data_IF_193011888244
#
_entry.id   IF_193011888244
#
_cell.length_a   1.000
_cell.length_b   1.000
_cell.length_c   1.000
_cell.angle_alpha   90.00
_cell.angle_beta   90.00
_cell.angle_gamma   90.00
#
_symmetry.space_group_name_H-M   'P 1'
#
loop_
_entity.id
_entity.type
_entity.pdbx_description
1 polymer ?
#
# COMPACT_ATOMS: atom_id res chain seq x y z
N UNK A 1 -3.51 4.67 -12.75
CA UNK A 1 -2.63 4.02 -13.53
C UNK A 1 -3.61 2.90 -13.55
N UNK A 2 -4.32 2.15 -15.26
CA UNK A 2 -4.55 1.06 -14.67
C UNK A 2 -3.57 0.30 -14.96
N UNK A 3 -3.79 -0.63 -13.71
CA UNK A 3 -2.96 -1.83 -13.14
C UNK A 3 -3.87 -3.13 -13.63
N UNK A 4 -3.38 -3.19 -14.96
CA UNK A 4 -3.69 -4.62 -15.61
C UNK A 4 -3.01 -6.03 -15.06
N UNK A 5 -1.77 -5.36 -14.20
CA UNK A 5 -1.11 -6.86 -13.69
C UNK A 5 -2.05 -7.54 -12.79
N UNK A 6 -1.80 -8.72 -12.77
CA UNK A 6 -2.95 -9.57 -11.37
C UNK A 6 -2.17 -9.39 -10.63
N UNK A 7 -2.25 -9.17 -8.90
CA UNK A 7 -1.90 -9.14 -7.65
C UNK A 7 -2.18 -9.68 -6.99
N UNK A 8 -1.37 -10.04 -5.59
CA UNK A 8 -2.12 -10.93 -4.47
C UNK A 8 -1.34 -10.48 -3.62
N UNK A 9 -1.99 -10.52 -2.37
CA UNK A 9 -1.18 -9.71 -1.18
C UNK A 9 -0.50 -10.85 -0.53
N UNK A 10 0.69 -11.27 -0.11
CA UNK A 10 1.59 -12.61 0.45
C UNK A 10 1.84 -11.94 1.74
N UNK A 11 1.77 -12.64 2.43
CA UNK A 11 2.56 -12.27 3.81
C UNK A 11 4.29 -12.13 4.39
N UNK A 12 4.87 -12.06 3.21
CA UNK A 12 5.97 -11.62 2.78
C UNK A 12 6.02 -10.31 2.81
N UNK A 13 5.25 -9.93 2.13
CA UNK A 13 5.04 -8.52 2.02
C UNK A 13 4.24 -7.34 3.03
N UNK A 14 3.18 -8.19 4.01
CA UNK A 14 2.97 -7.48 4.70
C UNK A 14 4.10 -7.49 5.82
N UNK A 15 4.46 -8.64 6.26
CA UNK A 15 5.62 -8.52 7.11
C UNK A 15 6.82 -7.47 6.78
N UNK A 16 7.38 -7.17 5.49
CA UNK A 16 7.88 -6.18 5.04
C UNK A 16 7.38 -4.88 5.52
N UNK A 17 6.28 -4.70 5.52
CA UNK A 17 5.20 -3.10 5.45
C UNK A 17 5.23 -3.07 7.40
N UNK A 18 5.37 -3.70 8.08
CA UNK A 18 5.12 -4.36 9.32
C UNK A 18 6.60 -3.03 9.56
N UNK A 19 7.52 -3.79 9.66
CA UNK A 19 8.99 -2.87 9.60
C UNK A 19 8.90 -1.62 9.47
N UNK A 20 8.64 -1.11 8.03
CA UNK A 20 8.60 -0.24 7.09
C UNK A 20 7.62 0.70 7.96
N UNK A 21 6.52 0.64 8.68
CA UNK A 21 5.59 1.07 8.87
C UNK A 21 5.61 1.41 10.33
N UNK A 22 5.64 0.30 11.21
CA UNK A 22 5.43 0.52 12.33
C UNK A 22 6.99 0.46 13.66
N UNK A 23 8.22 -0.18 12.44
CA UNK A 23 9.30 -0.51 12.96
C UNK A 23 9.11 -2.45 13.32
N UNK A 24 8.28 -3.06 13.78
CA UNK A 24 8.04 -4.06 14.02
C UNK A 24 8.73 -5.11 12.76
N UNK A 25 9.62 -5.76 13.41
CA UNK A 25 10.24 -7.18 12.43
C UNK A 25 8.98 -8.45 13.00
N UNK A 26 8.36 -9.01 12.27
CA UNK A 26 7.69 -9.98 12.16
C UNK A 26 7.65 -11.09 11.28
N UNK A 27 7.58 -12.42 11.44
CA UNK A 27 7.95 -13.40 10.55
C UNK A 27 7.16 -13.49 9.52
N UNK A 28 6.92 -13.84 8.49
CA UNK A 28 6.01 -14.18 7.85
C UNK A 28 5.35 -15.51 8.07
N UNK A 29 5.62 -16.60 8.58
CA UNK A 29 4.95 -17.68 8.75
C UNK A 29 3.86 -17.65 10.39
N UNK A 30 4.29 -16.30 11.14
CA UNK A 30 3.55 -16.10 11.92
C UNK A 30 2.15 -15.21 11.72
N UNK A 31 2.34 -14.30 10.17
CA UNK A 31 1.23 -14.49 9.72
C UNK A 31 0.31 -14.62 9.11
N UNK A 32 -1.19 -14.45 9.44
CA UNK A 32 -1.93 -15.08 9.09
C UNK A 32 -3.07 -13.89 8.28
N UNK A 33 -3.43 -14.03 7.03
CA UNK A 33 -3.86 -13.69 6.39
C UNK A 33 -5.76 -13.88 6.26
N UNK A 34 -6.70 -13.36 5.72
CA UNK A 34 -7.78 -14.11 5.38
C UNK A 34 -7.79 -15.09 4.17
N UNK A 35 -8.69 -16.28 4.41
CA UNK A 35 -8.34 -17.40 3.22
C UNK A 35 -8.67 -16.66 2.30
N UNK A 36 -9.73 -15.80 2.43
CA UNK A 36 -9.50 -15.36 0.74
C UNK A 36 -8.84 -14.32 0.15
N UNK A 37 -8.03 -14.56 -1.02
CA UNK A 37 -6.88 -14.02 -1.65
C UNK A 37 -7.63 -12.54 -1.55
N UNK A 38 -6.29 -11.69 -1.10
CA UNK A 38 -6.41 -10.40 -1.09
C UNK A 38 -5.96 -9.66 -2.43
N UNK A 39 -6.66 -9.65 -3.44
CA UNK A 39 -6.74 -8.85 -5.00
C UNK A 39 -7.37 -7.68 -5.27
N UNK A 40 -8.12 -7.14 -4.61
CA UNK A 40 -8.53 -6.03 -4.34
C UNK A 40 -7.96 -4.95 -3.13
N UNK A 41 -9.06 -3.70 -3.29
CA UNK A 41 -7.83 -2.64 -2.14
C UNK A 41 -9.77 -2.36 -1.52
N UNK A 42 -9.05 -2.60 -0.03
CA UNK A 42 -9.50 -2.52 1.23
C UNK A 42 -9.36 -2.38 2.10
N UNK A 43 -10.12 -2.47 3.07
CA UNK A 43 -9.41 -2.56 4.69
C UNK A 43 -9.66 -4.05 4.65
N UNK A 44 -8.46 -4.65 5.78
CA UNK A 44 -8.23 -6.39 6.34
C UNK A 44 -7.92 -6.17 7.26
N UNK A 45 -7.85 -7.16 8.06
CA UNK A 45 -7.24 -7.43 9.02
C UNK A 45 -6.49 -8.48 9.03
N UNK A 46 -5.11 -8.69 9.47
CA UNK A 46 -4.18 -9.60 9.76
C UNK A 46 -4.13 -10.33 11.05
N UNK A 47 -3.70 -11.33 11.58
CA UNK A 47 -3.56 -11.91 12.41
C UNK A 47 -2.30 -12.26 12.62
N UNK A 48 -1.33 -11.73 13.98
CA UNK A 48 0.01 -12.52 14.25
C UNK A 48 0.09 -12.82 15.19
N UNK A 49 0.31 -14.26 15.50
CA UNK A 49 1.17 -14.77 16.83
C UNK A 49 2.62 -14.78 16.81
N UNK A 50 2.44 -14.39 18.78
CA UNK A 50 3.57 -13.94 19.06
C UNK A 50 4.12 -15.18 19.44
N UNK A 51 5.09 -16.00 19.19
CA UNK A 51 5.93 -17.04 19.91
C UNK A 51 4.60 -18.56 20.02
N UNK A 52 3.84 -18.27 19.42
CA UNK A 52 2.12 -19.45 19.22
C UNK A 52 1.53 -19.71 20.39
N UNK A 53 1.96 -18.14 21.37
CA UNK A 53 0.63 -18.13 22.51
C UNK A 53 -0.14 -17.18 22.37
N UNK A 54 0.06 -15.95 22.00
CA UNK A 54 -0.86 -14.91 21.99
C UNK A 54 -0.88 -14.58 20.35
N UNK A 55 -1.90 -13.48 20.08
CA UNK A 55 -2.61 -13.81 18.64
C UNK A 55 -3.55 -12.17 18.48
N UNK A 56 -2.46 -11.46 18.11
CA UNK A 56 -3.01 -10.18 17.83
C UNK A 56 -3.54 -9.88 16.53
N UNK A 57 -4.88 -9.21 16.19
CA UNK A 57 -5.12 -8.34 14.90
C UNK A 57 -4.78 -7.42 15.03
N UNK A 58 -4.43 -7.00 13.65
CA UNK A 58 -3.81 -5.77 13.14
C UNK A 58 -4.51 -5.27 11.89
N UNK A 59 -5.21 -4.25 12.18
CA UNK A 59 -5.67 -3.10 10.89
C UNK A 59 -4.75 -3.32 9.82
N UNK A 60 -5.08 -3.30 8.63
CA UNK A 60 -4.41 -2.91 7.40
C UNK A 60 -4.91 -2.67 6.36
N UNK A 61 -4.69 -1.75 5.83
CA UNK A 61 -5.21 -0.81 4.92
C UNK A 61 -5.00 -1.07 3.70
N UNK A 62 -5.37 -2.19 2.44
CA UNK A 62 -4.33 -2.65 0.99
C UNK A 62 -4.84 -1.28 0.21
N UNK A 63 -4.06 -0.22 -0.35
CA UNK A 63 -4.06 0.92 -1.24
C UNK A 63 -3.57 0.67 -1.77
N UNK A 64 -3.37 1.09 -3.48
CA UNK A 64 -2.48 1.60 -4.76
C UNK A 64 -1.44 2.00 -4.04
N UNK A 65 -0.45 1.07 -4.56
CA UNK A 65 1.23 1.91 -4.39
C UNK A 65 1.76 3.02 -4.81
N UNK A 66 1.08 4.42 -4.61
CA UNK A 66 1.95 5.11 -5.26
C UNK A 66 3.48 5.07 -4.96
N UNK A 67 4.16 4.43 -6.25
CA UNK A 67 5.58 5.15 -6.40
C UNK A 67 6.05 6.31 -5.83
N UNK A 68 7.33 6.05 -5.11
CA UNK A 68 7.83 7.47 -4.46
C UNK A 68 8.16 8.27 -5.67
N UNK A 69 7.85 9.31 -5.94
CA UNK A 69 8.05 10.46 -6.91
C UNK A 69 9.38 10.54 -6.76
N UNK A 70 10.40 10.83 -8.16
CA UNK A 70 11.30 11.13 -7.92
C UNK A 70 12.01 12.41 -7.67
N UNK A 71 12.78 13.08 -7.09
CA UNK A 71 12.91 14.29 -6.56
C UNK A 71 12.56 15.49 -7.79
N UNK A 72 13.65 14.83 -8.83
CA UNK A 72 13.00 16.00 -10.35
C UNK A 72 11.52 15.95 -10.74
N UNK A 73 10.70 14.99 -10.32
CA UNK A 73 9.98 14.87 -10.95
C UNK A 73 8.95 15.99 -9.83
N UNK A 74 8.77 15.93 -8.28
CA UNK A 74 8.48 16.52 -7.23
C UNK A 74 8.95 17.99 -7.69
N UNK A 75 9.99 18.26 -8.12
CA UNK A 75 10.46 19.71 -8.85
C UNK A 75 9.68 20.56 -10.32
N UNK A 76 9.48 19.31 -11.08
CA UNK A 76 8.77 19.43 -11.89
C UNK A 76 7.16 20.03 -12.25
N UNK A 77 6.81 19.28 -11.14
CA UNK A 77 5.62 19.69 -10.73
C UNK A 77 5.22 20.52 -9.85
N UNK A 78 6.11 20.97 -8.74
CA UNK A 78 6.45 22.31 -8.03
C UNK A 78 6.44 23.64 -9.12
N UNK A 79 7.14 23.55 -10.19
CA UNK A 79 7.79 24.23 -11.31
C UNK A 79 5.99 24.42 -11.96
N UNK A 80 5.68 23.81 -12.53
CA UNK A 80 4.04 23.76 -13.24
C UNK A 80 2.98 24.35 -12.45
N UNK A 81 2.85 24.22 -10.97
CA UNK A 81 2.14 24.34 -9.78
C UNK A 81 2.43 26.13 -10.00
N UNK A 82 3.78 26.51 -9.88
CA UNK A 82 4.17 27.89 -9.79
C UNK A 82 3.90 28.81 -11.05
N UNK A 83 3.56 28.13 -12.02
CA UNK A 83 3.56 28.38 -13.45
C UNK A 83 2.02 28.51 -13.81
N UNK A 84 1.00 28.16 -12.99
CA UNK A 84 -0.60 28.65 -13.12
C UNK A 84 -1.22 27.80 -14.42
N UNK A 85 -0.61 26.50 -14.23
CA UNK A 85 -1.44 25.80 -15.55
C UNK A 85 -2.40 25.00 -14.99
N UNK A 86 -3.30 25.99 -15.28
CA UNK A 86 -4.69 25.29 -15.04
C UNK A 86 -5.25 24.12 -15.95
N UNK A 87 -5.87 23.07 -15.21
CA UNK A 87 -6.33 21.99 -15.93
C UNK A 87 -6.99 22.19 -16.79
N UNK A 88 -7.03 22.28 -18.02
CA UNK A 88 -7.85 22.27 -18.68
C UNK A 88 -8.89 21.47 -18.76
N UNK A 89 -10.03 21.72 -17.89
CA UNK A 89 -11.23 20.99 -18.61
C UNK A 89 -11.99 20.69 -19.84
N UNK A 90 -11.30 19.90 -20.57
CA UNK A 90 -12.59 19.52 -21.69
C UNK A 90 -13.75 19.24 -21.44
N UNK A 91 -14.81 19.96 -21.10
CA UNK A 91 -16.37 20.22 -20.93
C UNK A 91 -16.36 18.89 -22.19
N UNK A 92 -17.27 18.04 -22.51
CA UNK A 92 -17.80 17.19 -23.87
C UNK A 92 -19.34 17.66 -23.61
N UNK A 93 -19.99 18.37 -24.35
CA UNK A 93 -21.33 18.03 -24.61
C UNK A 93 -21.87 16.75 -24.75
#
# INVERSE_FOLDING_TARGET
MKNNVKWELNPEIVARHFFKNLGVVVTPHALKLPEEPITRWGEYWCEVTVNGLDTVRVPMSVVNFERPKTKRYKYWLARQAAQGVAPTSSQTI
#
